data_IF_377011655126
#
_entry.id   IF_377011655126
#
_cell.length_a   1.000
_cell.length_b   1.000
_cell.length_c   1.000
_cell.angle_alpha   90.00
_cell.angle_beta   90.00
_cell.angle_gamma   90.00
#
_symmetry.space_group_name_H-M   'P 1'
#
loop_
_entity.id
_entity.type
_entity.pdbx_description
1 polymer ?
#
# COMPACT_ATOMS: atom_id res chain seq x y z
N UNK A 1 -20.49 9.66 0.48
CA UNK A 1 -19.08 9.31 0.90
C UNK A 1 -18.84 8.79 -0.19
N UNK A 2 -17.51 9.69 -0.59
CA UNK A 2 -16.84 9.66 -1.27
C UNK A 2 -15.65 8.89 -1.89
N UNK A 3 -15.66 7.42 -2.56
CA UNK A 3 -14.58 6.23 -2.51
C UNK A 3 -13.82 7.02 -3.33
N UNK A 4 -12.51 7.11 -2.86
CA UNK A 4 -11.44 7.26 -3.98
C UNK A 4 -10.86 6.08 -4.39
N UNK A 5 -11.59 5.92 -5.97
CA UNK A 5 -10.61 4.94 -6.65
C UNK A 5 -8.89 4.73 -6.38
N UNK A 6 -8.35 4.61 -6.13
CA UNK A 6 -6.72 4.38 -6.56
C UNK A 6 -6.60 3.26 -6.19
N UNK A 7 -6.31 2.55 -7.44
CA UNK A 7 -5.62 1.48 -8.13
C UNK A 7 -4.20 1.06 -7.58
N UNK A 8 -3.84 1.25 -6.56
CA UNK A 8 -2.31 1.20 -6.29
C UNK A 8 -2.06 -0.71 -6.04
N UNK A 9 -0.92 -0.91 -6.88
CA UNK A 9 -0.70 -2.67 -7.23
C UNK A 9 0.07 -2.76 -5.57
N UNK A 10 0.45 -3.40 -4.69
CA UNK A 10 1.26 -3.37 -3.63
C UNK A 10 2.26 -2.45 -3.83
N UNK A 11 3.66 -2.43 -4.93
CA UNK A 11 4.83 -1.83 -4.73
C UNK A 11 3.87 0.33 -4.85
N UNK A 12 3.22 0.65 -5.63
CA UNK A 12 2.02 1.82 -5.37
C UNK A 12 1.89 2.37 -4.06
N UNK A 13 1.25 1.09 -3.17
CA UNK A 13 0.91 1.60 -1.81
C UNK A 13 2.01 1.22 -0.83
N UNK A 14 2.75 0.61 -1.14
CA UNK A 14 3.86 0.58 0.23
C UNK A 14 4.77 1.96 -0.57
N UNK A 15 4.67 2.33 -1.95
CA UNK A 15 5.14 4.26 -1.89
C UNK A 15 4.73 5.36 -1.00
N UNK A 16 2.85 4.65 -1.78
CA UNK A 16 2.60 6.09 -0.54
C UNK A 16 2.37 6.01 0.97
N UNK A 17 2.26 4.95 1.39
CA UNK A 17 2.56 4.76 3.21
C UNK A 17 3.90 5.37 3.49
N UNK A 18 4.96 5.33 2.63
CA UNK A 18 6.17 5.57 2.85
C UNK A 18 6.15 7.27 2.38
N UNK A 19 5.90 8.00 1.71
CA UNK A 19 5.36 9.18 1.98
C UNK A 19 4.89 9.70 2.92
N UNK A 20 3.73 9.03 3.54
CA UNK A 20 2.99 9.12 4.54
C UNK A 20 3.91 9.13 6.25
N UNK A 21 4.54 8.28 6.06
CA UNK A 21 5.94 8.30 7.00
C UNK A 21 6.38 9.20 7.43
N UNK A 22 6.67 9.88 6.27
CA UNK A 22 7.57 11.57 6.06
C UNK A 22 7.41 12.41 7.55
N UNK A 23 5.98 12.16 7.23
CA UNK A 23 5.45 13.29 7.97
C UNK A 23 5.10 12.86 9.38
N UNK A 24 4.92 11.61 10.00
CA UNK A 24 3.99 10.91 10.68
C UNK A 24 5.34 11.29 12.13
N UNK A 25 4.69 10.70 12.91
CA UNK A 25 6.02 10.37 14.59
C UNK A 25 5.34 9.58 15.45
N UNK A 26 6.26 8.79 15.96
CA UNK A 26 5.89 7.64 16.81
C UNK A 26 5.33 6.63 16.60
N UNK A 27 4.42 6.24 17.45
CA UNK A 27 4.09 4.83 16.83
C UNK A 27 3.00 4.75 15.30
N UNK A 28 2.46 6.08 14.72
CA UNK A 28 1.62 5.89 13.19
C UNK A 28 2.93 5.86 12.52
N UNK A 29 3.77 6.57 12.74
CA UNK A 29 5.51 6.24 11.57
C UNK A 29 5.95 5.07 11.54
N UNK A 30 5.52 4.18 12.35
CA UNK A 30 6.40 2.92 12.98
C UNK A 30 5.29 2.02 11.75
N UNK A 31 4.29 2.12 12.41
CA UNK A 31 2.65 1.40 11.54
C UNK A 31 2.78 1.75 10.07
N UNK A 32 2.86 3.03 10.11
CA UNK A 32 2.33 3.01 8.45
C UNK A 32 4.33 2.69 7.29
N UNK A 33 5.60 2.46 8.42
CA UNK A 33 6.68 1.80 7.70
C UNK A 33 6.53 0.09 7.80
N UNK A 34 5.83 -0.54 8.94
CA UNK A 34 5.43 -2.05 8.69
C UNK A 34 4.42 -2.17 8.01
N UNK A 35 3.44 -1.38 7.29
CA UNK A 35 2.21 -1.61 6.22
C UNK A 35 3.34 -1.45 4.92
N UNK A 36 4.09 -0.56 4.80
CA UNK A 36 4.80 -0.49 3.58
C UNK A 36 5.45 -1.44 3.26
N UNK A 37 6.53 -2.13 4.28
CA UNK A 37 7.62 -3.36 4.28
C UNK A 37 6.49 -4.40 3.75
N UNK A 38 4.88 -4.40 4.39
CA UNK A 38 4.37 -5.96 3.93
C UNK A 38 3.71 -5.70 3.03
N UNK A 39 3.12 -4.77 2.48
CA UNK A 39 3.12 -4.48 0.87
C UNK A 39 3.83 -4.65 -0.42
N UNK A 40 5.77 -4.46 -0.06
CA UNK A 40 6.24 -4.28 -0.29
C UNK A 40 6.68 -5.62 -0.64
N UNK A 41 6.90 -6.82 -0.06
CA UNK A 41 6.92 -8.06 -0.22
C UNK A 41 5.90 -8.60 -0.46
N UNK A 42 4.45 -8.22 -0.66
CA UNK A 42 3.08 -8.76 -0.96
C UNK A 42 3.63 -8.45 -2.77
N UNK A 43 4.34 -7.27 -3.13
CA UNK A 43 4.66 -6.88 -4.71
C UNK A 43 5.86 -8.00 -5.09
N UNK A 44 6.55 -8.36 -3.94
CA UNK A 44 7.33 -9.36 -4.94
C UNK A 44 7.20 -10.50 -4.67
N UNK A 45 6.95 -11.18 -3.48
CA UNK A 45 6.27 -12.49 -3.60
C UNK A 45 5.35 -13.07 -4.79
N UNK A 46 4.28 -12.22 -4.97
CA UNK A 46 3.52 -11.82 -6.02
C UNK A 46 4.90 -11.32 -7.56
N UNK A 47 4.85 -12.68 -7.88
CA UNK A 47 5.43 -12.49 -9.74
C UNK A 47 4.02 -11.90 -10.19
N UNK A 48 3.18 -10.91 -9.36
CA UNK A 48 1.73 -10.28 -9.87
C UNK A 48 2.04 -9.20 -10.17
N UNK A 49 2.84 -8.08 -9.84
CA UNK A 49 3.53 -7.20 -10.97
C UNK A 49 2.92 -6.85 -12.71
N UNK A 50 2.61 -8.46 -13.09
CA UNK A 50 1.79 -8.50 -14.13
C UNK A 50 0.31 -9.11 -14.25
N UNK A 51 0.09 -9.22 -13.22
CA UNK A 51 -1.56 -9.36 -13.21
C UNK A 51 -2.66 -8.70 -12.78
N UNK A 52 -3.33 -8.06 -14.19
CA UNK A 52 -4.46 -7.35 -14.39
C UNK A 52 -5.36 -7.29 -13.02
N UNK A 53 -5.90 -8.14 -12.38
CA UNK A 53 -7.06 -8.37 -11.63
C UNK A 53 -6.72 -7.96 -9.98
N UNK A 54 -5.40 -7.73 -9.77
CA UNK A 54 -4.77 -6.44 -8.39
C UNK A 54 -5.45 -4.98 -8.72
N UNK A 55 -5.36 -4.59 -10.11
CA UNK A 55 -6.72 -3.04 -9.94
C UNK A 55 -7.65 -3.01 -9.78
N UNK A 56 -8.61 -2.68 -8.38
CA UNK A 56 -9.18 -2.38 -8.08
C UNK A 56 -10.11 -3.05 -6.82
N UNK A 57 -9.15 -3.90 -6.04
CA UNK A 57 -9.57 -4.48 -4.85
C UNK A 57 -9.77 -3.34 -4.09
N UNK A 58 -10.86 -2.90 -3.35
CA UNK A 58 -11.23 -2.03 -2.14
C UNK A 58 -11.09 -2.83 -1.27
N UNK A 59 -10.27 -2.64 -0.45
CA UNK A 59 -10.26 -2.56 1.43
C UNK A 59 -10.99 -2.22 2.20
N UNK A 60 -11.73 -3.25 3.14
CA UNK A 60 -12.91 -2.98 4.06
C UNK A 60 -12.36 -2.00 5.33
N UNK A 61 -13.39 -0.84 6.03
CA UNK A 61 -12.42 -0.26 6.35
C UNK A 61 -12.16 -0.64 7.68
#
# INVERSE_FOLDING_TARGET
MEFFMVTHNPADLATELRLRAQDAEGEERNELLYLAIEYERMAQETGLAARPEWRGVAIPK
#
